data_IF_470427440333
#
_entry.id   IF_470427440333
#
_cell.length_a   1.000
_cell.length_b   1.000
_cell.length_c   1.000
_cell.angle_alpha   90.00
_cell.angle_beta   90.00
_cell.angle_gamma   90.00
#
_symmetry.space_group_name_H-M   'P 1'
#
loop_
_entity.id
_entity.type
_entity.pdbx_description
1 polymer ?
#
# COMPACT_ATOMS: atom_id res chain seq x y z
N UNK A 1 -18.05 -25.51 -18.54
CA UNK A 1 -18.19 -24.54 -16.98
C UNK A 1 -17.54 -24.99 -16.22
N UNK A 2 -16.78 -24.64 -16.02
CA UNK A 2 -15.41 -24.36 -15.18
C UNK A 2 -14.69 -22.86 -14.44
N UNK A 3 -15.03 -22.80 -13.04
CA UNK A 3 -15.44 -21.19 -12.62
C UNK A 3 -14.15 -20.66 -12.86
N UNK A 4 -14.64 -19.42 -12.83
CA UNK A 4 -14.26 -18.65 -12.54
C UNK A 4 -12.81 -18.05 -11.25
N UNK A 5 -11.40 -18.70 -11.23
CA UNK A 5 -10.94 -18.92 -10.23
C UNK A 5 -11.13 -17.13 -9.36
N UNK A 6 -12.10 -17.35 -8.14
CA UNK A 6 -12.09 -15.92 -7.53
C UNK A 6 -10.59 -15.34 -7.37
N UNK A 7 -10.05 -14.62 -7.69
CA UNK A 7 -8.36 -14.06 -7.99
C UNK A 7 -8.44 -13.17 -6.44
N UNK A 8 -8.45 -14.01 -5.47
CA UNK A 8 -8.17 -13.39 -4.59
C UNK A 8 -7.16 -12.74 -4.33
N UNK A 9 -7.88 -11.26 -4.12
CA UNK A 9 -6.51 -10.25 -4.51
C UNK A 9 -6.32 -9.87 -3.09
N UNK A 10 -5.31 -10.21 -2.27
CA UNK A 10 -4.81 -9.33 -0.94
C UNK A 10 -4.55 -7.73 -1.21
N UNK A 11 -4.61 -7.35 0.11
CA UNK A 11 -4.41 -6.01 0.30
C UNK A 11 -3.73 -5.72 1.24
N UNK A 12 -2.50 -4.53 1.53
CA UNK A 12 -2.00 -4.79 2.66
C UNK A 12 -2.34 -3.17 3.16
N UNK A 13 -2.28 -3.21 4.30
CA UNK A 13 -2.92 -2.21 5.06
C UNK A 13 -2.18 -1.40 6.11
N UNK A 14 -2.02 -0.25 6.25
CA UNK A 14 -0.97 0.52 7.74
C UNK A 14 -1.43 1.65 7.93
N UNK A 15 -1.06 2.30 8.80
CA UNK A 15 -2.00 3.75 9.10
C UNK A 15 -1.04 4.77 8.74
N UNK A 16 -1.25 5.71 8.66
CA UNK A 16 -0.30 6.92 8.32
C UNK A 16 0.27 7.38 9.31
N UNK A 17 -0.55 7.09 10.76
CA UNK A 17 0.15 7.78 11.93
C UNK A 17 1.52 6.84 12.06
N UNK A 18 1.27 5.35 12.31
CA UNK A 18 2.66 4.77 12.18
C UNK A 18 4.07 5.21 11.15
N UNK A 19 3.54 5.71 10.16
CA UNK A 19 5.04 6.13 9.19
C UNK A 19 5.62 7.09 9.99
N UNK A 20 6.83 7.23 9.98
CA UNK A 20 8.01 7.87 10.26
C UNK A 20 7.82 9.25 9.37
N UNK A 21 7.73 11.01 10.03
CA UNK A 21 7.62 12.07 9.88
C UNK A 21 8.35 11.81 8.36
N UNK A 22 10.02 11.92 8.53
CA UNK A 22 10.83 12.08 6.90
C UNK A 22 10.13 11.01 5.91
N UNK A 23 9.57 10.17 6.37
CA UNK A 23 8.73 9.35 4.92
C UNK A 23 7.70 9.93 4.66
N UNK A 24 6.37 10.33 5.39
CA UNK A 24 5.12 11.19 5.35
C UNK A 24 5.71 12.35 4.53
N UNK A 25 6.40 13.12 5.25
CA UNK A 25 6.70 14.23 4.27
C UNK A 25 7.15 14.64 3.03
N UNK A 26 8.05 12.97 2.29
CA UNK A 26 8.26 12.72 1.35
C UNK A 26 7.67 12.69 -0.02
N UNK A 27 6.12 11.81 0.99
CA UNK A 27 5.18 11.21 0.24
C UNK A 27 4.68 11.94 -0.69
N UNK A 28 4.31 11.81 -2.23
CA UNK A 28 3.87 12.04 -2.75
C UNK A 28 2.46 11.60 -3.20
N UNK A 29 1.36 13.19 -3.14
CA UNK A 29 0.14 12.32 -2.71
C UNK A 29 -0.83 13.34 -4.19
N UNK A 30 -1.44 12.33 -5.41
CA UNK A 30 -2.68 12.71 -5.93
C UNK A 30 -3.68 12.28 -6.14
N UNK A 31 -4.47 12.84 -6.02
CA UNK A 31 -5.78 13.19 -6.32
C UNK A 31 -6.06 12.50 -7.04
N UNK A 32 -7.02 11.15 -7.69
CA UNK A 32 -7.07 10.65 -8.69
C UNK A 32 -8.45 11.16 -9.68
N UNK A 33 -8.83 12.44 -10.29
CA UNK A 33 -10.17 12.66 -10.79
C UNK A 33 -11.48 11.66 -10.61
N UNK A 34 -11.22 10.81 -11.50
CA UNK A 34 -11.65 10.40 -12.25
C UNK A 34 -12.23 9.11 -11.17
N UNK A 35 -12.04 8.59 -10.26
CA UNK A 35 -12.32 7.34 -8.99
C UNK A 35 -12.67 8.14 -7.91
N UNK A 36 -12.20 9.75 -7.62
CA UNK A 36 -12.15 10.65 -6.43
C UNK A 36 -10.84 9.33 -5.12
N UNK A 37 -10.43 8.91 -5.91
CA UNK A 37 -9.41 8.10 -4.87
C UNK A 37 -8.11 9.46 -4.62
N UNK A 38 -7.34 9.54 -3.62
CA UNK A 38 -6.08 9.77 -2.28
C UNK A 38 -5.19 8.51 -3.11
N UNK A 39 -4.13 8.72 -3.83
CA UNK A 39 -3.44 8.01 -4.41
C UNK A 39 -2.04 8.46 -3.43
N UNK A 40 -1.14 7.58 -3.05
CA UNK A 40 -0.28 8.37 -2.13
C UNK A 40 1.14 7.41 -3.03
N UNK A 41 2.20 8.00 -2.32
CA UNK A 41 3.40 7.47 -3.19
C UNK A 41 4.36 7.73 -2.47
N UNK A 42 5.59 6.58 -1.80
CA UNK A 42 6.10 7.08 -0.87
C UNK A 42 7.89 6.82 -1.36
N UNK A 43 8.56 7.20 -0.75
CA UNK A 43 10.01 7.53 -1.64
C UNK A 43 10.25 5.98 -1.17
N UNK A 44 11.32 5.02 -2.30
CA UNK A 44 11.66 4.09 -2.24
C UNK A 44 10.45 2.83 -1.79
N UNK A 45 8.95 3.20 -1.80
CA UNK A 45 8.11 2.40 -1.60
C UNK A 45 7.82 1.64 -3.40
N UNK A 46 8.08 0.55 -3.53
CA UNK A 46 7.88 -0.46 -5.17
C UNK A 46 6.57 0.25 -5.80
N UNK A 47 5.46 0.12 -5.04
CA UNK A 47 3.72 0.28 -5.06
C UNK A 47 3.56 1.68 -4.41
N UNK A 48 2.40 2.61 -5.53
CA UNK A 48 1.41 3.40 -4.68
C UNK A 48 0.39 2.81 -4.15
N UNK A 49 0.11 3.15 -3.05
CA UNK A 49 -1.55 2.96 -1.97
C UNK A 49 -2.79 4.05 -2.00
N UNK A 50 -3.60 3.66 -1.67
CA UNK A 50 -4.93 4.72 -1.60
C UNK A 50 -5.17 4.80 -0.09
N UNK A 51 -5.04 6.19 0.09
CA UNK A 51 -5.34 6.52 1.81
C UNK A 51 -7.32 6.89 1.93
N UNK A 52 -7.03 5.66 2.69
CA UNK A 52 -8.75 5.34 2.93
C UNK A 52 -9.15 6.66 3.93
N UNK A 53 -10.43 6.79 4.15
CA UNK A 53 -10.97 7.51 5.11
C UNK A 53 -10.56 7.38 6.48
N UNK A 54 -10.03 7.53 7.73
CA UNK A 54 -9.39 7.29 8.68
C UNK A 54 -7.77 7.28 8.69
N UNK A 55 -6.65 8.24 7.80
CA UNK A 55 -5.74 7.68 7.39
C UNK A 55 -5.03 6.66 7.54
N UNK A 56 -5.79 5.36 7.08
CA UNK A 56 -5.23 4.02 6.90
C UNK A 56 -5.04 4.32 5.05
N UNK A 57 -3.89 3.69 5.06
CA UNK A 57 -3.27 3.19 3.78
C UNK A 57 -3.44 2.16 3.20
N UNK A 58 -4.31 1.80 2.23
CA UNK A 58 -4.40 0.81 1.38
C UNK A 58 -3.74 0.75 0.08
N UNK A 59 -2.72 -0.96 -0.19
CA UNK A 59 -1.74 -0.98 -0.95
C UNK A 59 -2.22 -2.49 -1.96
N UNK A 60 -2.17 -2.86 -3.09
CA UNK A 60 -2.61 -4.34 -3.60
C UNK A 60 -1.28 -4.71 -3.33
N UNK A 61 -1.53 -6.24 -2.80
CA UNK A 61 -0.48 -6.68 -2.42
C UNK A 61 -0.10 -7.37 -3.69
N UNK A 62 1.04 -7.54 -3.97
CA UNK A 62 1.85 -8.06 -5.45
C UNK A 62 2.37 -9.45 -5.28
N UNK A 63 1.74 -10.09 -6.74
CA UNK A 63 1.87 -11.36 -6.86
C UNK A 63 3.61 -11.88 -7.03
N UNK A 64 4.18 -10.78 -7.82
CA UNK A 64 5.56 -11.12 -7.58
C UNK A 64 6.59 -11.01 -6.24
N UNK A 65 6.79 -12.20 -6.12
CA UNK A 65 7.99 -12.40 -5.10
C UNK A 65 9.13 -11.19 -4.87
N UNK A 66 9.45 -11.04 -6.27
CA UNK A 66 10.65 -9.78 -5.54
C UNK A 66 9.87 -8.29 -5.17
N UNK A 67 8.70 -7.78 -6.09
CA UNK A 67 7.90 -6.76 -5.70
C UNK A 67 7.31 -6.74 -4.12
N UNK A 68 7.22 -7.88 -3.53
CA UNK A 68 6.22 -8.62 -2.35
C UNK A 68 7.60 -8.21 -1.36
N UNK A 69 8.50 -8.76 -1.61
CA UNK A 69 10.05 -8.70 -0.76
C UNK A 69 10.55 -7.27 -0.20
N UNK A 70 10.21 -6.07 -1.62
CA UNK A 70 10.95 -5.10 -1.46
C UNK A 70 9.94 -4.31 -0.76
N UNK A 71 8.49 -4.47 -0.83
CA UNK A 71 7.87 -4.09 -0.35
C UNK A 71 7.57 -4.38 1.16
N UNK A 72 8.07 -5.43 1.99
CA UNK A 72 8.23 -5.72 3.27
C UNK A 72 9.52 -5.37 4.10
N UNK A 73 9.99 -5.12 3.07
CA UNK A 73 11.69 -4.74 3.37
C UNK A 73 11.51 -3.77 3.61
N UNK A 74 11.18 -2.82 3.02
CA UNK A 74 10.85 -1.61 2.69
C UNK A 74 9.82 -0.63 4.19
N UNK A 75 8.37 -1.71 4.47
CA UNK A 75 7.87 -1.68 5.64
C UNK A 75 8.52 -1.90 6.99
N UNK A 76 9.41 -3.16 7.06
CA UNK A 76 9.95 -3.21 7.97
C UNK A 76 11.64 -2.28 8.31
N UNK A 77 12.26 -2.28 7.31
CA UNK A 77 13.01 -0.78 7.71
C UNK A 77 12.65 0.38 8.40
N UNK A 78 11.58 1.01 8.05
CA UNK A 78 10.73 2.06 8.26
C UNK A 78 10.48 1.35 10.04
N UNK A 79 10.01 0.33 10.78
CA UNK A 79 9.46 -0.28 11.63
C UNK A 79 7.81 -0.02 11.67
N UNK A 80 6.97 0.35 10.16
CA UNK A 80 5.85 0.16 9.89
C UNK A 80 5.01 -1.26 10.29
N UNK A 81 4.14 -0.95 11.28
CA UNK A 81 2.98 -2.36 11.88
C UNK A 81 2.48 -2.26 10.16
N UNK A 82 1.88 -3.60 9.44
CA UNK A 82 1.07 -3.58 8.61
C UNK A 82 0.13 -4.69 8.78
N UNK A 83 -1.17 -4.43 8.05
CA UNK A 83 -1.98 -6.08 8.15
C UNK A 83 -1.72 -6.55 6.70
N UNK A 84 -1.70 -7.85 6.32
CA UNK A 84 -1.86 -8.32 4.56
C UNK A 84 -3.81 -9.35 5.33
N UNK A 85 -4.59 -8.81 4.14
CA UNK A 85 -6.05 -9.61 4.24
C UNK A 85 -5.84 -9.90 3.07
N UNK A 86 -6.78 -10.90 2.70
CA UNK A 86 -7.10 -11.44 1.30
C UNK A 86 -8.17 -10.95 0.52
#
# INVERSE_FOLDING_TARGET
>A
MGRAGDVVSAYLYFDQGEIAEPVAKMAVRRNEASTGRRVIAFPGCPLEGVELKGGQIEMRFPRSEEIRTVLINWLMYWGIPFRVLP
#
